data_IF_282307068821
#
_entry.id   IF_282307068821
#
_cell.length_a   1.000
_cell.length_b   1.000
_cell.length_c   1.000
_cell.angle_alpha   90.00
_cell.angle_beta   90.00
_cell.angle_gamma   90.00
#
_symmetry.space_group_name_H-M   'P 1'
#
loop_
_entity.id
_entity.type
_entity.pdbx_description
1 polymer ?
#
# COMPACT_ATOMS: atom_id res chain seq x y z
N UNK A 1 -33.43 2.63 -4.83
CA UNK A 1 -32.12 2.81 -5.84
C UNK A 1 -30.99 3.32 -4.93
N UNK A 2 -30.69 4.29 -3.85
CA UNK A 2 -29.59 4.36 -3.52
C UNK A 2 -29.14 3.17 -2.64
N UNK A 3 -29.93 2.63 -2.18
CA UNK A 3 -29.55 1.63 -0.94
C UNK A 3 -29.62 0.34 -1.77
N UNK A 4 -29.99 -0.15 -2.80
CA UNK A 4 -29.94 -1.13 -4.15
C UNK A 4 -28.68 -1.40 -4.76
N UNK A 5 -27.66 0.21 -4.94
CA UNK A 5 -26.53 0.17 -5.26
C UNK A 5 -25.39 0.02 -4.25
N UNK A 6 -25.50 0.15 -2.92
CA UNK A 6 -24.69 -0.29 -1.71
C UNK A 6 -24.62 -1.48 -1.82
N UNK A 7 -25.67 -2.15 -1.94
CA UNK A 7 -25.57 -3.20 -0.87
C UNK A 7 -25.39 -4.22 -2.70
N UNK A 8 -25.66 -3.89 -4.02
CA UNK A 8 -24.59 -4.50 -5.09
C UNK A 8 -22.93 -4.16 -4.93
N UNK A 9 -22.51 -2.99 -4.80
CA UNK A 9 -21.17 -2.83 -4.35
C UNK A 9 -20.67 -3.53 -3.19
N UNK A 10 -21.24 -3.75 -1.85
CA UNK A 10 -20.85 -4.41 -1.21
C UNK A 10 -20.82 -6.08 -1.75
N UNK A 11 -21.69 -6.46 -2.07
CA UNK A 11 -21.86 -7.86 -2.20
C UNK A 11 -20.62 -8.50 -4.02
N UNK A 12 -20.42 -7.23 -4.64
CA UNK A 12 -19.13 -6.85 -5.53
C UNK A 12 -17.60 -7.16 -4.54
N UNK A 13 -17.71 -6.42 -4.12
CA UNK A 13 -16.33 -6.09 -2.98
C UNK A 13 -16.18 -7.72 -2.25
N UNK A 14 -17.00 -8.20 -1.23
CA UNK A 14 -17.03 -8.85 -0.81
C UNK A 14 -17.35 -10.26 -1.09
N UNK A 15 -17.27 -10.60 -2.57
CA UNK A 15 -17.33 -11.97 -3.50
C UNK A 15 -15.57 -12.35 -3.44
N UNK A 16 -16.05 -12.90 -2.44
CA UNK A 16 -14.92 -14.11 -2.26
C UNK A 16 -15.47 -15.49 -2.88
N UNK A 17 -15.31 -15.71 -4.25
CA UNK A 17 -15.08 -16.71 -5.13
C UNK A 17 -14.96 -16.98 -6.69
N UNK A 18 -13.98 -16.92 -7.07
CA UNK A 18 -14.15 -18.11 -8.02
C UNK A 18 -14.84 -17.41 -9.42
N UNK A 19 -14.10 -17.08 -10.61
CA UNK A 19 -14.07 -17.22 -11.50
C UNK A 19 -15.52 -16.48 -12.52
N UNK A 20 -15.75 -15.37 -12.89
CA UNK A 20 -15.77 -14.88 -14.18
C UNK A 20 -15.70 -12.76 -14.23
N UNK A 21 -14.97 -13.07 -15.05
CA UNK A 21 -14.54 -11.79 -15.88
C UNK A 21 -13.41 -11.18 -15.74
N UNK A 22 -12.41 -10.88 -16.35
CA UNK A 22 -10.84 -10.48 -16.27
C UNK A 22 -10.50 -9.11 -16.56
N UNK A 23 -11.86 -8.45 -15.64
CA UNK A 23 -12.16 -6.44 -15.62
C UNK A 23 -12.43 -6.08 -15.03
N UNK A 24 -12.52 -6.70 -13.29
CA UNK A 24 -12.63 -5.95 -12.77
C UNK A 24 -12.53 -6.79 -11.05
N UNK A 25 -11.13 -6.98 -10.02
CA UNK A 25 -11.20 -6.82 -9.05
C UNK A 25 -9.98 -6.27 -8.18
N UNK A 26 -9.84 -4.61 -7.85
CA UNK A 26 -9.43 -4.45 -6.54
C UNK A 26 -9.35 -5.25 -5.42
N UNK A 27 -8.12 -5.76 -4.91
CA UNK A 27 -8.44 -5.74 -3.68
C UNK A 27 -8.59 -4.79 -3.02
N UNK A 28 -9.02 -5.32 -1.58
CA UNK A 28 -8.76 -3.82 -0.58
C UNK A 28 -7.55 -3.32 -0.32
N UNK A 29 -6.61 -4.15 -0.23
CA UNK A 29 -4.87 -3.72 0.43
C UNK A 29 -5.20 -2.90 -1.39
N UNK A 30 -5.44 -2.72 -2.62
CA UNK A 30 -5.31 -2.18 -4.01
C UNK A 30 -6.04 -0.69 -3.48
N UNK A 31 -7.32 -0.65 -3.16
CA UNK A 31 -7.78 0.25 -2.41
C UNK A 31 -6.80 1.39 -1.66
N UNK A 32 -6.69 0.56 -0.53
CA UNK A 32 -5.59 1.34 0.82
C UNK A 32 -4.30 1.56 0.17
N UNK A 33 -3.58 1.27 -0.45
CA UNK A 33 -2.57 1.97 -1.52
C UNK A 33 -2.77 2.70 -2.35
N UNK A 34 -3.91 2.88 -3.10
CA UNK A 34 -4.35 4.22 -3.82
C UNK A 34 -4.81 5.22 -2.92
N UNK A 35 -5.51 5.17 -1.76
CA UNK A 35 -5.47 6.06 -0.74
C UNK A 35 -4.52 6.55 -0.39
N UNK A 36 -3.47 5.64 -0.07
CA UNK A 36 -2.14 6.53 0.59
C UNK A 36 -1.27 7.42 -0.49
N UNK A 37 -1.68 6.67 -1.81
CA UNK A 37 -0.60 7.39 -2.93
C UNK A 37 -1.39 8.71 -3.25
N UNK A 38 -2.92 8.72 -3.09
CA UNK A 38 -3.64 10.21 -3.24
C UNK A 38 -2.91 11.02 -2.05
N UNK A 39 -3.58 10.67 -1.00
CA UNK A 39 -3.41 11.26 0.11
C UNK A 39 -1.53 12.00 -0.12
N UNK A 40 -0.74 10.73 -0.24
CA UNK A 40 0.51 11.52 -0.38
C UNK A 40 0.41 12.46 -1.63
N UNK A 41 0.03 12.54 -2.45
CA UNK A 41 0.22 13.10 -3.56
C UNK A 41 -0.73 14.48 -3.36
N UNK A 42 -2.11 14.56 -3.05
CA UNK A 42 -2.18 15.77 -2.35
C UNK A 42 -1.66 16.66 -1.45
N UNK A 43 -1.25 16.07 -0.92
CA UNK A 43 -0.27 16.65 0.39
C UNK A 43 1.22 17.13 0.34
N UNK A 44 1.58 16.58 -0.91
CA UNK A 44 3.33 16.74 -1.03
C UNK A 44 2.61 18.36 -2.59
N UNK A 45 1.91 18.45 -3.09
CA UNK A 45 1.61 19.41 -4.30
C UNK A 45 1.13 20.64 -3.45
N UNK A 46 0.87 21.42 -4.54
CA UNK A 46 0.51 22.77 -4.59
C UNK A 46 -0.85 22.70 -4.38
N UNK A 47 -1.28 21.73 -5.01
CA UNK A 47 -3.13 21.05 -4.58
C UNK A 47 -3.37 21.50 -3.52
N UNK A 48 -2.83 21.36 -2.11
CA UNK A 48 -3.12 21.78 -0.98
C UNK A 48 -3.85 22.60 -0.75
N UNK A 49 -3.18 23.69 -1.70
CA UNK A 49 -4.26 25.06 -1.22
C UNK A 49 -5.49 24.87 -1.94
N UNK A 50 -6.00 24.28 -2.37
CA UNK A 50 -8.05 24.18 -3.13
C UNK A 50 -8.13 23.36 -1.80
N UNK A 51 -9.62 24.07 -1.38
CA UNK A 51 -10.35 24.11 -0.39
C UNK A 51 -10.99 22.36 -0.34
N UNK A 52 -11.38 21.82 -1.44
CA UNK A 52 -11.87 20.67 -1.63
C UNK A 52 -10.53 19.68 -1.29
N UNK A 53 -9.46 19.89 -1.42
CA UNK A 53 -8.74 18.87 -1.25
C UNK A 53 -8.09 19.25 0.39
N UNK A 54 -7.69 20.78 1.14
CA UNK A 54 -7.10 20.59 2.29
C UNK A 54 -8.49 19.99 3.15
N UNK A 55 -9.89 20.07 2.50
CA UNK A 55 -10.83 19.66 3.51
C UNK A 55 -10.59 18.08 3.65
N UNK A 56 -10.26 17.20 2.21
CA UNK A 56 -10.37 15.81 2.08
C UNK A 56 -8.75 15.13 2.79
N UNK A 57 -7.88 16.15 3.03
CA UNK A 57 -6.16 16.46 3.68
C UNK A 57 -7.09 15.89 4.94
N UNK A 58 -7.64 17.10 5.84
CA UNK A 58 -7.95 16.74 7.00
C UNK A 58 -8.91 15.81 7.44
N UNK A 59 -9.71 15.33 6.83
CA UNK A 59 -10.74 14.19 6.90
C UNK A 59 -9.83 13.10 6.89
N UNK A 60 -8.86 12.63 5.75
CA UNK A 60 -8.41 11.51 5.44
C UNK A 60 -7.21 11.22 6.67
N UNK A 61 -6.86 12.17 7.29
CA UNK A 61 -5.34 11.98 7.67
C UNK A 61 -5.24 10.91 9.19
N UNK A 62 -6.52 10.85 9.89
CA UNK A 62 -6.44 10.35 10.73
C UNK A 62 -6.26 8.53 10.86
N UNK A 63 -7.23 8.59 9.33
CA UNK A 63 -7.68 7.42 8.30
C UNK A 63 -5.63 6.47 7.74
N UNK A 64 -5.48 7.22 7.15
CA UNK A 64 -4.10 7.22 6.56
C UNK A 64 -3.05 7.13 7.46
N UNK A 65 -2.77 7.90 8.61
CA UNK A 65 -1.88 7.57 9.51
C UNK A 65 -2.14 6.63 10.21
N UNK A 66 -3.29 6.02 10.50
CA UNK A 66 -3.90 4.70 11.16
C UNK A 66 -2.98 3.78 10.27
N UNK A 67 -3.49 3.67 9.20
CA UNK A 67 -3.07 2.44 7.76
C UNK A 67 -1.88 2.51 8.00
N UNK A 68 -1.12 3.61 8.26
CA UNK A 68 0.34 3.72 8.06
C UNK A 68 1.49 2.67 9.09
N UNK A 69 0.65 3.13 10.32
CA UNK A 69 1.17 2.22 11.39
C UNK A 69 0.65 1.05 11.45
N UNK A 70 -0.62 0.68 10.67
CA UNK A 70 -0.94 -1.09 11.13
C UNK A 70 -0.27 -1.77 9.87
N UNK A 71 0.11 -0.98 8.72
CA UNK A 71 0.83 -1.66 7.92
C UNK A 71 2.43 -2.49 7.93
N UNK A 72 3.03 -3.25 7.47
CA UNK A 72 4.00 -3.67 7.50
C UNK A 72 5.45 -3.06 7.11
N UNK A 73 6.24 -2.64 8.02
CA UNK A 73 7.22 -1.83 7.48
C UNK A 73 8.44 -2.20 7.69
N UNK A 74 9.08 -2.03 6.83
CA UNK A 74 10.79 -2.59 6.95
C UNK A 74 11.43 -2.42 8.42
N UNK A 75 10.97 -1.12 9.28
CA UNK A 75 10.94 -0.52 10.43
C UNK A 75 10.76 -1.97 11.62
N UNK A 76 9.86 -2.52 11.34
CA UNK A 76 9.12 -4.14 12.13
C UNK A 76 10.35 -4.99 12.33
N UNK A 77 11.53 -5.29 11.61
CA UNK A 77 12.43 -6.37 11.02
C UNK A 77 13.93 -5.65 11.46
N UNK A 78 14.78 -6.29 11.99
CA UNK A 78 15.82 -6.46 12.34
C UNK A 78 16.77 -7.12 11.36
N UNK A 79 17.97 -6.22 10.41
CA UNK A 79 18.80 -6.81 9.45
C UNK A 79 19.92 -7.06 9.83
N UNK A 80 20.06 -8.62 10.18
CA UNK A 80 21.25 -9.41 10.11
C UNK A 80 22.11 -9.38 9.90
N UNK A 81 22.02 -9.52 8.42
CA UNK A 81 22.93 -9.67 7.58
C UNK A 81 22.38 -9.71 5.67
N UNK A 82 23.30 -9.20 4.83
CA UNK A 82 22.82 -9.32 3.41
C UNK A 82 23.24 -10.60 2.97
N UNK A 83 22.44 -11.64 2.28
CA UNK A 83 22.63 -12.87 2.04
C UNK A 83 22.55 -13.04 0.35
N UNK A 84 22.16 -11.47 -0.19
CA UNK A 84 22.49 -12.01 -2.06
C UNK A 84 22.32 -10.74 -2.24
N UNK A 85 23.17 -10.21 -3.72
CA UNK A 85 22.92 -8.66 -4.25
C UNK A 85 22.47 -8.96 -5.20
N UNK A 86 21.40 -8.42 -6.24
CA UNK A 86 20.95 -8.44 -7.84
C UNK A 86 20.56 -6.84 -8.45
N UNK A 87 20.56 -6.74 -9.52
CA UNK A 87 20.30 -5.89 -10.37
C UNK A 87 19.20 -4.76 -9.66
N UNK A 88 18.45 -4.89 -9.17
CA UNK A 88 17.66 -4.27 -8.45
C UNK A 88 17.53 -4.02 -6.91
N UNK A 89 18.19 -4.17 -6.47
CA UNK A 89 18.38 -4.08 -4.43
C UNK A 89 18.93 -5.87 -4.04
N UNK A 90 18.88 -5.81 -3.05
CA UNK A 90 19.40 -6.98 -2.16
C UNK A 90 18.42 -8.19 -1.57
N UNK A 91 18.60 -9.19 -0.87
CA UNK A 91 18.21 -9.90 -0.01
C UNK A 91 18.29 -10.09 1.69
N UNK A 92 18.07 -10.22 2.31
CA UNK A 92 18.48 -9.72 3.66
C UNK A 92 18.19 -10.83 4.50
N UNK A 93 18.67 -11.74 5.31
CA UNK A 93 18.55 -12.41 6.55
C UNK A 93 18.20 -11.36 7.50
N UNK A 94 16.94 -11.61 8.02
CA UNK A 94 15.77 -10.37 8.83
C UNK A 94 15.27 -11.41 9.92
N UNK A 95 15.17 -10.46 10.93
CA UNK A 95 14.29 -11.14 12.33
C UNK A 95 13.29 -10.02 12.64
N UNK A 96 12.01 -10.34 12.80
CA UNK A 96 11.02 -10.25 12.87
C UNK A 96 10.87 -9.36 14.66
N UNK A 97 10.42 -8.33 15.03
CA UNK A 97 11.18 -7.62 16.13
C UNK A 97 9.97 -8.11 17.42
N UNK A 98 8.98 -8.37 16.74
CA UNK A 98 7.77 -8.48 18.15
C UNK A 98 7.47 -10.34 18.31
N UNK A 99 7.92 -10.94 17.29
CA UNK A 99 7.73 -12.61 16.86
C UNK A 99 8.94 -13.25 17.10
N UNK A 100 10.21 -13.04 17.05
CA UNK A 100 12.00 -13.27 16.61
C UNK A 100 11.84 -14.30 15.80
N UNK A 101 10.49 -14.56 14.66
CA UNK A 101 10.70 -14.80 13.10
C UNK A 101 11.44 -14.74 12.72
N UNK A 102 12.23 -15.58 12.05
CA UNK A 102 13.42 -15.42 10.66
C UNK A 102 12.66 -15.49 9.41
N UNK A 103 13.54 -14.67 8.65
CA UNK A 103 12.69 -14.89 7.45
C UNK A 103 14.22 -14.00 6.55
N UNK A 104 13.88 -14.19 4.96
CA UNK A 104 15.40 -13.56 3.48
C UNK A 104 14.38 -12.32 3.33
N UNK A 105 14.36 -11.00 3.72
CA UNK A 105 13.59 -10.70 2.90
C UNK A 105 14.24 -9.72 1.43
N UNK A 106 13.44 -9.65 0.14
CA UNK A 106 13.94 -9.57 -0.55
C UNK A 106 13.40 -7.24 -0.61
N UNK A 107 14.34 -6.83 -0.60
CA UNK A 107 14.51 -5.43 -0.69
C UNK A 107 15.12 -4.65 -1.89
N UNK A 108 13.66 -3.93 -2.46
CA UNK A 108 13.93 -3.37 -3.92
C UNK A 108 14.04 -2.04 -3.93
N UNK A 109 14.66 -1.30 -5.12
CA UNK A 109 14.83 -0.08 -4.81
C UNK A 109 13.73 0.48 -6.22
N UNK A 110 12.69 1.04 -5.92
CA UNK A 110 11.69 1.59 -6.99
C UNK A 110 12.52 2.41 -8.01
N UNK A 111 13.29 3.35 -7.79
CA UNK A 111 14.23 4.17 -8.43
C UNK A 111 14.69 3.74 -9.49
N UNK A 112 15.65 2.64 -9.01
CA UNK A 112 16.74 1.90 -9.86
C UNK A 112 15.54 1.11 -10.77
N UNK A 113 14.25 0.35 -10.39
CA UNK A 113 13.87 -0.26 -10.82
C UNK A 113 13.16 0.47 -12.29
N UNK A 114 12.84 1.33 -11.78
CA UNK A 114 11.94 2.43 -12.92
C UNK A 114 12.98 3.03 -13.97
N UNK A 115 14.39 3.38 -13.46
CA UNK A 115 15.70 3.88 -14.54
C UNK A 115 15.86 2.51 -15.62
N UNK A 116 15.34 1.25 -15.56
CA UNK A 116 15.62 0.09 -16.44
C UNK A 116 14.85 -0.15 -17.54
N UNK A 117 13.43 0.73 -16.85
CA UNK A 117 11.83 0.43 -17.70
C UNK A 117 11.78 1.22 -18.53
N UNK A 118 13.01 2.18 -19.28
CA UNK A 118 12.69 2.96 -19.91
C UNK A 118 13.95 2.26 -21.05
#
# INVERSE_FOLDING_TARGET
>A
MLRDESESLENFVLSKNETTNLLNKFSLESLLDALIVLYDECFSSSLRRDKHIANFLDYARQYVDKLKELRLSRNHFDIIKVIGRGAFGEVAFVRMKNTDNIYAMKILNKWEILKRAE
#
